data_IF_213703412190
#
_entry.id   IF_213703412190
#
_cell.length_a   1.000
_cell.length_b   1.000
_cell.length_c   1.000
_cell.angle_alpha   90.00
_cell.angle_beta   90.00
_cell.angle_gamma   90.00
#
_symmetry.space_group_name_H-M   'P 1'
#
loop_
_entity.id
_entity.type
_entity.pdbx_description
1 polymer ?
#
# COMPACT_ATOMS: atom_id res chain seq x y z
N UNK A 1 12.72 15.13 -13.40
CA UNK A 1 13.23 15.72 -12.16
C UNK A 1 13.82 15.00 -11.10
N UNK A 2 15.28 15.33 -11.63
CA UNK A 2 16.83 14.50 -10.36
C UNK A 2 16.48 15.17 -9.48
N UNK A 3 16.39 14.45 -8.38
CA UNK A 3 16.84 15.52 -6.72
C UNK A 3 18.50 15.03 -6.84
N UNK A 4 18.86 15.83 -6.99
CA UNK A 4 20.54 15.98 -7.10
C UNK A 4 21.40 16.40 -4.97
N UNK A 5 21.32 15.06 -4.61
CA UNK A 5 21.75 15.61 -3.32
C UNK A 5 23.39 16.32 -3.42
N UNK A 6 23.32 17.27 -2.79
CA UNK A 6 24.12 18.37 -2.50
C UNK A 6 24.75 17.82 -0.61
N UNK A 7 26.25 17.38 -0.86
CA UNK A 7 26.38 17.80 -0.03
C UNK A 7 26.30 18.94 1.19
N UNK A 8 25.53 18.79 2.22
CA UNK A 8 25.40 20.23 3.25
C UNK A 8 26.62 21.10 4.05
N UNK A 9 26.76 22.31 3.24
CA UNK A 9 27.98 22.84 3.82
C UNK A 9 26.94 23.23 4.85
N UNK A 10 28.06 23.24 6.32
CA UNK A 10 27.35 24.17 7.61
C UNK A 10 26.42 24.61 7.34
N UNK A 11 25.27 24.98 8.08
CA UNK A 11 25.16 26.05 8.90
C UNK A 11 22.98 25.73 9.86
N UNK A 12 23.46 24.76 10.82
CA UNK A 12 22.43 24.96 11.58
C UNK A 12 22.07 22.94 12.19
N UNK A 13 21.57 22.85 13.28
CA UNK A 13 21.41 21.48 13.70
C UNK A 13 20.33 20.56 13.01
N UNK A 14 20.72 19.73 12.41
CA UNK A 14 20.47 18.44 11.50
C UNK A 14 19.20 17.88 12.22
N UNK A 15 18.11 18.30 11.76
CA UNK A 15 16.90 17.59 12.28
C UNK A 15 16.93 16.19 12.64
N UNK A 16 18.00 15.52 12.26
CA UNK A 16 18.16 13.65 12.78
C UNK A 16 19.02 13.72 14.31
N UNK A 17 19.17 14.75 14.74
CA UNK A 17 20.68 14.87 16.07
C UNK A 17 19.53 15.19 16.84
N UNK A 18 18.19 15.51 17.15
CA UNK A 18 17.29 16.02 18.16
C UNK A 18 16.89 14.80 18.63
N UNK A 19 16.39 14.05 19.85
CA UNK A 19 16.00 12.63 20.72
C UNK A 19 14.70 13.10 20.31
N UNK A 20 14.29 11.70 19.42
CA UNK A 20 12.74 11.60 19.54
C UNK A 20 12.54 11.67 20.46
N UNK A 21 11.24 12.28 20.98
CA UNK A 21 10.25 11.97 22.47
C UNK A 21 9.72 11.54 22.40
N UNK A 22 9.40 10.21 22.55
CA UNK A 22 8.87 9.21 22.47
C UNK A 22 7.29 9.48 23.63
N UNK A 23 6.47 10.73 23.50
CA UNK A 23 5.79 10.95 24.48
C UNK A 23 4.03 10.11 23.61
N UNK A 24 3.27 9.95 25.03
CA UNK A 24 1.91 9.23 23.78
C UNK A 24 1.23 10.16 22.88
N UNK A 25 1.63 11.26 22.25
CA UNK A 25 1.14 11.93 21.93
C UNK A 25 1.62 11.91 20.15
N UNK A 26 3.09 11.88 20.49
CA UNK A 26 4.13 11.70 19.73
C UNK A 26 4.23 10.26 19.10
N UNK A 27 3.69 9.24 19.47
CA UNK A 27 3.64 7.41 19.39
C UNK A 27 2.13 7.58 18.57
N UNK A 28 1.23 8.54 18.82
CA UNK A 28 -0.42 8.39 18.34
C UNK A 28 -0.26 9.04 16.78
N UNK A 29 0.65 10.06 16.98
CA UNK A 29 0.66 11.26 15.11
C UNK A 29 1.67 10.44 14.34
N UNK A 30 3.06 9.50 14.81
CA UNK A 30 3.55 8.81 14.13
C UNK A 30 2.71 7.68 13.27
N UNK A 31 1.86 7.34 13.51
CA UNK A 31 0.99 6.26 12.61
C UNK A 31 -0.14 6.80 11.62
N UNK A 32 -0.16 8.33 12.12
CA UNK A 32 -1.01 9.00 11.09
C UNK A 32 -1.44 9.31 9.42
N UNK A 33 0.40 8.99 9.37
CA UNK A 33 0.62 9.35 8.16
C UNK A 33 1.35 8.01 7.46
N UNK A 34 0.87 7.14 8.40
CA UNK A 34 1.51 5.76 7.58
C UNK A 34 0.59 4.77 7.59
N UNK A 35 0.46 3.90 6.48
CA UNK A 35 -0.50 2.69 7.03
C UNK A 35 -0.42 1.68 7.95
N UNK A 36 0.46 2.19 8.62
CA UNK A 36 0.61 0.66 9.60
C UNK A 36 -0.89 0.05 10.59
N UNK A 37 -1.30 0.89 10.93
CA UNK A 37 -2.43 -0.05 11.32
C UNK A 37 -3.66 0.03 10.46
N UNK A 38 -3.48 -0.31 8.99
CA UNK A 38 -4.64 0.04 8.58
C UNK A 38 -5.18 -1.65 7.81
N UNK A 39 -5.59 -1.41 6.97
CA UNK A 39 -5.93 -2.56 5.86
C UNK A 39 -4.62 -2.91 4.98
N UNK A 40 -4.59 -2.21 4.36
CA UNK A 40 -3.03 -2.08 3.51
C UNK A 40 -1.96 -2.16 4.20
N UNK A 41 -1.51 -2.13 5.77
CA UNK A 41 -0.58 -2.29 6.57
C UNK A 41 0.77 -3.66 5.48
N UNK A 42 0.01 -4.55 5.43
CA UNK A 42 0.82 -5.34 4.93
C UNK A 42 1.46 -5.26 3.76
N UNK A 43 0.70 -5.16 2.92
CA UNK A 43 1.81 -3.99 1.24
C UNK A 43 2.76 -2.96 1.56
N UNK A 44 2.71 -2.00 2.86
CA UNK A 44 3.11 -1.45 3.34
C UNK A 44 4.29 -2.00 3.75
N UNK A 45 4.45 -3.06 4.46
CA UNK A 45 5.39 -3.27 4.91
C UNK A 45 6.32 -4.57 4.00
N UNK A 46 5.64 -4.93 2.87
CA UNK A 46 6.50 -5.85 1.85
C UNK A 46 7.53 -5.06 0.96
N UNK A 47 6.59 -3.62 0.80
CA UNK A 47 7.45 -2.06 0.47
C UNK A 47 8.71 -1.91 1.57
N UNK A 48 8.51 -1.78 2.27
CA UNK A 48 9.92 -1.41 3.23
C UNK A 48 10.44 -2.69 3.94
N UNK A 49 10.42 -4.00 3.53
CA UNK A 49 11.26 -4.98 3.16
C UNK A 49 12.62 -4.95 2.21
N UNK A 50 11.30 -4.55 0.94
CA UNK A 50 12.07 -4.46 -0.34
C UNK A 50 13.14 -3.00 0.33
N UNK A 51 12.86 -1.82 0.22
CA UNK A 51 13.38 -1.04 0.38
C UNK A 51 14.42 -0.88 0.94
N UNK A 52 14.67 -1.56 2.42
CA UNK A 52 15.02 -1.93 2.99
C UNK A 52 16.57 -3.16 2.51
N UNK A 53 16.30 -4.01 1.62
CA UNK A 53 17.58 -4.63 1.18
C UNK A 53 18.12 -4.00 0.13
N UNK A 54 17.25 -2.94 -1.12
CA UNK A 54 18.18 -2.25 -2.38
C UNK A 54 18.40 -0.93 -1.74
N UNK A 55 17.98 -0.32 -0.96
CA UNK A 55 18.51 0.95 -0.74
C UNK A 55 17.67 2.55 -1.14
N UNK A 56 17.53 3.17 -0.60
CA UNK A 56 16.78 4.26 -1.05
C UNK A 56 16.33 4.90 -2.42
N UNK A 57 17.35 4.65 -3.13
CA UNK A 57 18.39 5.34 -4.53
C UNK A 57 17.60 4.26 -5.58
N UNK A 58 17.68 2.94 -4.99
CA UNK A 58 17.12 1.82 -6.02
C UNK A 58 15.99 1.50 -5.75
N UNK A 59 14.92 1.80 -4.57
CA UNK A 59 14.14 1.08 -4.37
C UNK A 59 13.08 1.86 -5.40
N UNK A 60 13.15 2.88 -5.69
CA UNK A 60 11.87 3.26 -6.69
C UNK A 60 11.65 2.41 -8.35
N UNK A 61 12.97 2.29 -8.36
CA UNK A 61 12.72 1.25 -9.67
C UNK A 61 12.97 -0.30 -9.15
N UNK A 62 13.62 -0.80 -8.31
CA UNK A 62 13.42 -2.56 -7.78
C UNK A 62 12.14 -2.79 -7.42
N UNK A 63 11.50 -1.66 -6.14
CA UNK A 63 10.51 -2.01 -5.87
C UNK A 63 9.23 -1.82 -6.14
N UNK A 64 9.22 -1.41 -7.50
CA UNK A 64 8.21 -0.62 -8.11
C UNK A 64 6.78 -1.34 -7.83
N UNK A 65 6.77 -2.86 -7.96
CA UNK A 65 5.79 -3.70 -7.80
C UNK A 65 4.56 -3.43 -6.43
N UNK A 66 5.79 -3.74 -5.55
CA UNK A 66 5.28 -3.68 -4.23
C UNK A 66 4.47 -1.91 -3.72
N UNK A 67 4.88 -0.98 -4.39
CA UNK A 67 4.70 0.29 -4.62
C UNK A 67 3.62 0.45 -5.27
N UNK A 68 3.34 -0.52 -6.33
CA UNK A 68 1.97 -0.61 -6.95
C UNK A 68 0.90 -1.14 -6.25
N UNK A 69 1.50 -2.38 -6.14
CA UNK A 69 0.65 -3.50 -5.00
C UNK A 69 -0.57 -1.99 -3.59
N UNK A 70 0.56 -1.54 -3.09
CA UNK A 70 -0.09 -0.49 -1.62
C UNK A 70 -0.69 0.46 -2.12
N UNK A 71 -0.67 1.22 -3.88
CA UNK A 71 -1.13 2.13 -4.30
C UNK A 71 -2.38 1.41 -5.01
N UNK A 72 -2.39 0.12 -5.40
CA UNK A 72 -4.15 -0.09 -5.45
C UNK A 72 -5.23 -1.15 -4.60
N UNK A 73 -4.31 -1.07 -3.30
CA UNK A 73 -4.85 -1.07 -1.94
C UNK A 73 -5.44 0.21 -1.51
N UNK A 74 -4.76 1.40 -1.63
CA UNK A 74 -5.64 2.44 -0.93
C UNK A 74 -6.46 3.11 -1.99
N UNK A 75 -6.05 2.96 -3.36
CA UNK A 75 -7.62 3.68 -4.12
C UNK A 75 -8.23 2.45 -4.65
N UNK A 76 -8.26 1.67 -5.17
CA UNK A 76 -8.78 -0.04 -5.60
C UNK A 76 -9.26 0.40 -7.07
N UNK A 77 -8.17 1.03 -7.20
CA UNK A 77 -8.46 1.79 -9.09
C UNK A 77 -8.49 0.38 -9.87
N UNK A 78 -8.01 -0.86 -9.88
CA UNK A 78 -7.53 -1.84 -10.69
C UNK A 78 -8.72 -2.75 -10.63
N UNK A 79 -9.24 -2.81 -9.44
CA UNK A 79 -10.28 -3.12 -9.07
C UNK A 79 -11.71 -3.24 -9.50
N UNK A 80 -11.96 -1.59 -9.32
CA UNK A 80 -13.08 -0.90 -9.68
C UNK A 80 -12.91 -1.04 -11.59
N UNK A 81 -12.09 -0.73 -12.18
CA UNK A 81 -11.59 -0.97 -13.67
C UNK A 81 -12.49 -2.78 -13.59
N UNK A 82 -12.11 -3.40 -13.53
CA UNK A 82 -12.43 -4.89 -13.71
C UNK A 82 -13.67 -4.76 -13.41
N UNK A 83 -14.37 -4.62 -12.43
CA UNK A 83 -15.91 -4.16 -11.64
C UNK A 83 -16.53 -4.04 -12.81
N UNK A 84 -16.12 -2.70 -13.25
CA UNK A 84 -17.19 -2.43 -14.51
C UNK A 84 -16.84 -2.56 -15.47
N UNK A 85 -15.78 -3.72 -16.44
CA UNK A 85 -15.60 -4.27 -17.37
C UNK A 85 -16.28 -5.95 -17.42
N UNK A 86 -16.24 -6.50 -16.29
CA UNK A 86 -17.40 -7.02 -15.64
C UNK A 86 -18.98 -6.87 -16.24
N UNK A 87 -19.46 -5.77 -15.45
CA UNK A 87 -20.53 -5.26 -15.42
C UNK A 87 -21.04 -4.96 -17.19
N UNK A 88 -20.14 -4.59 -17.91
CA UNK A 88 -19.81 -4.22 -19.14
C UNK A 88 -20.64 -5.63 -20.27
N UNK A 89 -19.48 -6.56 -19.93
CA UNK A 89 -19.91 -8.15 -20.27
C UNK A 89 -21.20 -8.67 -19.97
N UNK A 90 -21.30 -8.70 -18.82
CA UNK A 90 -22.97 -9.16 -18.39
C UNK A 90 -24.42 -7.98 -18.94
N UNK A 91 -23.88 -6.61 -19.33
CA UNK A 91 -25.46 -6.25 -19.92
C UNK A 91 -25.04 -6.71 -21.25
N UNK A 92 -23.79 -6.79 -21.72
CA UNK A 92 -23.69 -7.33 -23.37
C UNK A 92 -24.83 -8.92 -23.77
N UNK A 93 -24.48 -9.35 -22.85
CA UNK A 93 -24.73 -11.18 -22.68
C UNK A 93 -26.42 -10.80 -22.27
N UNK A 94 -26.88 -9.65 -21.79
CA UNK A 94 -28.30 -9.38 -21.25
C UNK A 94 -28.80 -10.58 -20.37
N UNK A 95 -27.80 -11.01 -19.46
CA UNK A 95 -28.12 -11.61 -18.44
C UNK A 95 -28.67 -11.16 -17.58
N UNK A 96 -30.01 -11.77 -16.84
CA UNK A 96 -30.48 -11.09 -15.66
C UNK A 96 -29.56 -11.19 -14.22
N UNK A 97 -29.56 -10.59 -12.77
CA UNK A 97 -29.13 -10.59 -11.90
C UNK A 97 -29.96 -12.14 -11.60
N UNK A 98 -28.53 -12.74 -11.56
CA UNK A 98 -28.28 -13.98 -11.31
C UNK A 98 -27.73 -14.46 -9.20
N UNK A 99 -28.44 -15.41 -8.50
CA UNK A 99 -28.44 -15.22 -6.82
C UNK A 99 -26.95 -15.64 -7.18
N UNK A 100 -26.25 -14.34 -6.11
CA UNK A 100 -24.77 -15.03 -5.58
C UNK A 100 -25.15 -16.79 -5.33
N UNK A 101 -23.45 -17.34 -5.73
CA UNK A 101 -23.51 -19.25 -5.27
C UNK A 101 -23.57 -18.96 -3.95
N UNK A 102 -23.90 -20.08 -3.62
CA UNK A 102 -24.01 -20.61 -2.09
C UNK A 102 -22.89 -20.60 -1.50
N UNK A 103 -22.52 -20.60 -0.09
CA UNK A 103 -21.10 -19.91 0.29
C UNK A 103 -20.55 -21.62 0.31
N UNK A 104 -20.99 -22.93 0.59
CA UNK A 104 -19.84 -23.63 0.25
C UNK A 104 -19.73 -24.35 -1.06
N UNK A 105 -19.91 -23.51 -2.29
CA UNK A 105 -19.62 -23.82 -3.44
C UNK A 105 -18.11 -23.24 -4.10
N UNK A 106 -17.33 -22.09 -2.79
CA UNK A 106 -16.05 -21.70 -3.02
C UNK A 106 -15.01 -22.44 -2.16
N UNK A 107 -14.08 -23.40 -2.80
CA UNK A 107 -13.02 -23.63 -1.85
C UNK A 107 -12.33 -22.26 -1.41
N UNK A 108 -12.70 -21.80 -0.37
CA UNK A 108 -11.84 -20.57 0.42
C UNK A 108 -10.21 -21.39 0.69
N UNK A 109 -9.10 -20.95 -0.47
CA UNK A 109 -7.68 -21.42 0.00
C UNK A 109 -7.42 -20.58 1.47
N UNK A 110 -7.87 -19.53 1.83
CA UNK A 110 -7.75 -18.27 2.83
C UNK A 110 -7.96 -19.07 4.14
N UNK A 111 -6.72 -19.40 4.54
CA UNK A 111 -6.53 -19.54 6.37
C UNK A 111 -7.76 -19.05 6.95
N UNK A 112 -8.86 -19.40 7.67
CA UNK A 112 -9.37 -18.55 8.35
C UNK A 112 -9.55 -18.00 9.59
N UNK A 113 -8.32 -16.56 9.81
CA UNK A 113 -7.92 -16.23 10.58
C UNK A 113 -9.48 -15.66 11.95
N UNK A 114 -9.77 -16.79 12.48
CA UNK A 114 -10.23 -16.92 13.64
C UNK A 114 -9.94 -15.76 14.64
#
# INVERSE_FOLDING_TARGET
MTYNFTPATNFGPRLNDLPIFDCTFTQVTREWMNFQKGYCSAYELDFARCASRVGAVNAMRDCRKYMEDMQECAYHRKSLERYKIMQAERKKQGKSYMPPPPKDSVVTWYPQIS
#
